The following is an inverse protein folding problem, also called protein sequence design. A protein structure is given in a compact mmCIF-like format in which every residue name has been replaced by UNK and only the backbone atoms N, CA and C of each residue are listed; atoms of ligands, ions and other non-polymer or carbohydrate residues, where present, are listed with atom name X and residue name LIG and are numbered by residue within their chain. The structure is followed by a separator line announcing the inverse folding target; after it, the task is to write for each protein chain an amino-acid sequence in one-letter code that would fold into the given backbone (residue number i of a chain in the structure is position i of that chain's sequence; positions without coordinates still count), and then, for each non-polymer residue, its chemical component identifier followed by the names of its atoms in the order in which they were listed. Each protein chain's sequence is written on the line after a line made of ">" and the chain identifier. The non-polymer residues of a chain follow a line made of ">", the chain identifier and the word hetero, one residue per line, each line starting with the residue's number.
data_IF_968640630321
#
_entry.id   IF_968640630321
#
_cell.length_a   1.000
_cell.length_b   1.000
_cell.length_c   1.000
_cell.angle_alpha   90.00
_cell.angle_beta   90.00
_cell.angle_gamma   90.00
#
_symmetry.space_group_name_H-M   'P 1'
#
loop_
_entity.id
_entity.type
_entity.pdbx_description
1 polymer ?
#
# COMPACT_ATOMS: atom_id res chain seq x y z
N UNK A 1 -16.57 8.98 -11.62
CA UNK A 1 -16.41 9.58 -10.74
C UNK A 1 -15.36 9.91 -10.10
N UNK A 2 -14.25 8.89 -9.83
CA UNK A 2 -13.32 9.91 -9.22
C UNK A 2 -12.74 11.25 -10.02
N UNK A 3 -12.78 11.29 -11.25
CA UNK A 3 -12.49 12.70 -11.84
C UNK A 3 -12.86 13.97 -12.20
N UNK A 4 -14.59 13.73 -11.78
CA UNK A 4 -15.24 14.63 -10.91
C UNK A 4 -15.21 15.28 -10.13
N UNK A 5 -14.08 15.18 -9.26
CA UNK A 5 -13.82 16.03 -8.20
C UNK A 5 -15.58 15.86 -6.84
N UNK A 6 -15.30 16.97 -5.52
CA UNK A 6 -16.01 16.98 -4.86
C UNK A 6 -16.02 15.57 -4.31
N UNK A 7 -15.53 14.78 -3.90
CA UNK A 7 -15.34 13.27 -3.25
C UNK A 7 -15.42 13.54 -1.98
N UNK A 8 -14.78 14.69 -1.35
CA UNK A 8 -14.94 14.45 0.29
C UNK A 8 -16.55 15.11 0.71
N UNK A 9 -17.50 15.22 -0.26
CA UNK A 9 -19.16 15.65 0.19
C UNK A 9 -19.53 14.08 -0.35
N UNK A 10 -19.14 13.02 -0.54
CA UNK A 10 -19.78 11.97 -0.85
C UNK A 10 -19.27 10.66 -0.23
N UNK A 11 -18.02 10.58 0.22
CA UNK A 11 -17.24 9.99 0.94
C UNK A 11 -16.56 10.34 2.09
N UNK A 12 -16.29 9.54 2.88
CA UNK A 12 -15.25 9.54 4.04
C UNK A 12 -14.43 8.64 3.84
N UNK A 13 -14.16 7.77 3.16
CA UNK A 13 -13.20 6.60 2.73
C UNK A 13 -13.10 6.07 1.63
N UNK A 14 -12.08 5.96 0.37
CA UNK A 14 -11.56 5.80 -0.22
C UNK A 14 -10.77 4.91 -0.12
N UNK A 15 -11.16 3.08 -0.88
CA UNK A 15 -10.26 2.37 -0.82
C UNK A 15 -9.49 2.24 -2.46
N UNK A 16 -8.22 2.03 -2.20
CA UNK A 16 -7.46 1.60 -3.36
C UNK A 16 -7.02 0.22 -3.34
N UNK A 17 -7.38 -1.00 -4.08
CA UNK A 17 -7.07 -2.35 -4.05
C UNK A 17 -5.84 -2.66 -4.13
N UNK A 18 -5.34 -3.83 -4.31
CA UNK A 18 -3.85 -4.08 -4.84
C UNK A 18 -3.45 -4.01 -6.45
N UNK A 19 -3.66 -2.83 -6.99
CA UNK A 19 -3.45 -2.14 -7.90
C UNK A 19 -1.96 -1.36 -8.28
N UNK A 20 -1.22 -1.49 -9.19
CA UNK A 20 0.00 -0.97 -9.83
C UNK A 20 -0.33 0.44 -10.01
N UNK A 21 0.67 1.19 -10.35
CA UNK A 21 -0.44 3.22 -10.30
C UNK A 21 -0.32 3.02 -11.71
N UNK A 22 0.11 2.62 -12.83
CA UNK A 22 -0.48 2.21 -13.96
C UNK A 22 -1.50 1.80 -14.05
N UNK A 23 -2.01 1.14 -13.53
CA UNK A 23 -3.46 0.21 -13.78
C UNK A 23 -4.33 1.12 -13.18
N UNK A 24 -4.20 1.61 -12.23
CA UNK A 24 -5.24 2.88 -11.49
C UNK A 24 -4.98 3.86 -12.27
N UNK A 25 -4.27 5.18 -12.69
CA UNK A 25 -4.24 6.15 -13.40
C UNK A 25 -4.49 5.79 -15.16
N UNK A 26 -4.49 4.54 -15.64
CA UNK A 26 -4.31 4.43 -17.19
C UNK A 26 -3.40 4.72 -17.86
N UNK A 27 -2.27 4.79 -17.37
CA UNK A 27 -1.22 5.57 -17.86
C UNK A 27 0.15 4.68 -17.61
N UNK A 28 1.14 4.44 -18.76
CA UNK A 28 2.05 4.18 -19.64
C UNK A 28 1.53 2.22 -19.23
N UNK A 29 0.61 1.73 -19.50
CA UNK A 29 0.10 0.56 -19.25
C UNK A 29 0.43 -0.73 -19.98
N UNK A 30 0.76 -0.41 -21.25
CA UNK A 30 1.75 -1.17 -22.17
C UNK A 30 3.27 -1.67 -21.55
N UNK A 31 3.89 -0.34 -21.50
CA UNK A 31 5.05 -0.16 -21.26
C UNK A 31 5.12 -1.25 -19.62
N UNK A 32 3.69 -1.07 -18.92
CA UNK A 32 4.14 -1.65 -17.79
C UNK A 32 4.17 -3.56 -17.52
N UNK A 33 3.01 -3.75 -18.54
CA UNK A 33 2.86 -5.20 -19.05
C UNK A 33 4.19 -5.55 -19.43
N UNK A 34 4.92 -4.77 -20.50
CA UNK A 34 5.81 -5.03 -21.08
C UNK A 34 7.17 -5.44 -20.11
N UNK A 35 7.15 -4.41 -19.51
CA UNK A 35 8.14 -4.97 -18.00
C UNK A 35 8.43 -5.64 -17.30
N UNK A 36 7.07 -5.57 -16.85
CA UNK A 36 6.71 -6.90 -15.74
C UNK A 36 6.88 -8.09 -16.09
N UNK A 37 6.26 -8.38 -17.47
CA UNK A 37 6.11 -9.72 -18.31
C UNK A 37 7.37 -10.54 -19.19
N UNK A 38 8.54 -8.94 -19.32
CA UNK A 38 9.69 -9.23 -20.27
C UNK A 38 9.00 -9.69 -22.00
N UNK A 39 8.43 -9.19 -22.11
CA UNK A 39 7.52 -9.04 -23.68
C UNK A 39 6.97 -10.57 -23.52
N UNK A 40 6.82 -11.38 -22.66
CA UNK A 40 6.33 -13.00 -22.54
C UNK A 40 4.52 -13.00 -22.78
N UNK A 41 3.95 -12.32 -22.01
CA UNK A 41 2.79 -12.01 -21.92
C UNK A 41 2.44 -10.72 -22.35
N UNK A 42 1.67 -10.36 -23.99
CA UNK A 42 1.14 -9.14 -24.34
C UNK A 42 0.12 -8.55 -23.14
N UNK A 43 0.06 -7.23 -23.02
CA UNK A 43 -1.30 -6.82 -22.59
C UNK A 43 -2.63 -7.32 -22.97
N UNK A 44 -3.20 -7.23 -22.45
CA UNK A 44 -4.73 -8.14 -22.34
C UNK A 44 -5.40 -7.31 -23.67
N UNK A 45 -5.78 -7.49 -24.41
CA UNK A 45 -6.85 -6.84 -25.57
C UNK A 45 -8.15 -6.55 -24.96
N UNK A 46 -8.16 -5.16 -24.01
CA UNK A 46 -9.56 -4.58 -23.80
C UNK A 46 -10.20 -3.87 -24.61
N UNK A 47 -11.75 -3.96 -24.96
CA UNK A 47 -12.10 -2.38 -25.65
C UNK A 47 -11.98 -1.02 -24.91
N UNK A 48 -11.70 -0.16 -26.40
CA UNK A 48 -11.07 1.28 -25.39
C UNK A 48 -12.03 1.96 -24.76
N UNK A 49 -13.61 1.31 -24.56
CA UNK A 49 -14.10 1.91 -23.11
C UNK A 49 -13.76 1.23 -22.28
N UNK A 50 -13.38 0.28 -21.77
CA UNK A 50 -12.73 -0.02 -20.42
C UNK A 50 -10.83 0.00 -20.20
N UNK A 51 -10.28 0.84 -21.47
CA UNK A 51 -8.86 1.18 -21.02
C UNK A 51 -8.89 2.50 -20.05
N UNK A 52 -10.09 2.66 -19.58
CA UNK A 52 -9.67 3.98 -18.24
C UNK A 52 -8.96 3.53 -17.11
N UNK A 53 -8.16 5.06 -16.90
CA UNK A 53 -7.95 4.98 -15.61
C UNK A 53 -8.35 6.35 -14.99
N UNK A 54 -7.90 6.83 -13.99
CA UNK A 54 -8.22 7.99 -12.80
C UNK A 54 -7.30 9.11 -13.71
N UNK A 55 -6.88 9.13 -14.91
CA UNK A 55 -5.39 9.87 -14.77
C UNK A 55 -4.87 10.68 -13.72
N UNK A 56 -4.14 12.15 -14.07
CA UNK A 56 -3.71 12.72 -13.31
C UNK A 56 -4.60 13.83 -12.70
N UNK A 57 -5.70 14.58 -13.38
CA UNK A 57 -6.86 14.83 -12.89
C UNK A 57 -7.69 14.39 -12.07
N UNK A 58 -7.58 12.62 -11.87
CA UNK A 58 -8.20 11.99 -10.81
C UNK A 58 -7.12 11.60 -9.74
N UNK A 59 -5.86 11.39 -9.69
CA UNK A 59 -4.78 11.67 -8.96
C UNK A 59 -4.91 13.17 -8.02
N UNK A 60 -5.28 13.86 -8.66
CA UNK A 60 -5.52 15.16 -7.87
C UNK A 60 -6.99 15.34 -7.55
N UNK A 61 -7.47 15.47 -8.02
CA UNK A 61 -8.94 14.99 -6.80
C UNK A 61 -8.46 13.87 -5.63
N UNK A 62 -7.96 12.77 -5.84
CA UNK A 62 -7.66 11.94 -4.75
C UNK A 62 -6.51 12.48 -3.79
N UNK A 63 -5.86 13.52 -4.00
CA UNK A 63 -5.31 14.15 -3.14
C UNK A 63 -6.06 15.19 -2.45
N UNK A 64 -6.83 16.27 -3.50
CA UNK A 64 -7.53 17.42 -2.66
C UNK A 64 -8.64 16.72 -1.83
N UNK A 65 -9.21 15.67 -2.30
CA UNK A 65 -10.00 14.45 -0.58
C UNK A 65 -9.45 14.21 0.08
N UNK A 66 -8.44 13.90 0.33
CA UNK A 66 -7.38 13.54 1.87
C UNK A 66 -7.16 15.21 2.06
N UNK A 67 -6.76 16.01 1.83
CA UNK A 67 -6.44 16.92 1.90
C UNK A 67 -7.62 17.96 3.06
N UNK A 68 -8.97 17.73 2.34
CA UNK A 68 -10.36 17.80 2.62
C UNK A 68 -10.54 17.38 3.71
N UNK A 69 -9.48 16.25 4.44
CA UNK A 69 -9.93 15.62 5.99
C UNK A 69 -10.43 14.41 5.58
N UNK A 70 -10.21 13.99 4.19
CA UNK A 70 -10.96 12.32 3.60
C UNK A 70 -9.78 11.28 4.07
N UNK A 71 -10.29 9.77 4.28
CA UNK A 71 -9.00 8.86 4.23
C UNK A 71 -9.28 8.38 3.12
N UNK A 72 -7.37 8.19 2.53
CA UNK A 72 -7.08 7.63 1.51
C UNK A 72 -6.45 5.54 1.96
N UNK A 73 -7.28 5.06 1.87
CA UNK A 73 -6.59 3.47 2.39
C UNK A 73 -5.79 2.82 0.88
N UNK A 74 -5.34 2.77 1.07
CA UNK A 74 -4.18 2.04 -0.10
C UNK A 74 -3.88 0.67 0.46
N UNK A 75 -3.72 -0.40 -0.76
CA UNK A 75 -3.71 -1.85 -0.25
C UNK A 75 -2.21 -2.24 -0.92
N UNK A 76 -1.23 -2.86 -0.36
CA UNK A 76 0.24 -3.69 -1.32
C UNK A 76 0.82 -2.57 -2.16
N UNK A 77 0.33 -3.25 -3.62
CA UNK A 77 1.48 -2.38 -5.00
C UNK A 77 0.11 -0.68 -5.29
N UNK A 78 -1.27 -0.51 -4.28
CA UNK A 78 -1.45 0.76 -4.55
C UNK A 78 -0.92 2.11 -3.64
N UNK A 79 -0.40 1.01 -2.37
CA UNK A 79 0.95 2.11 -1.81
C UNK A 79 0.96 3.20 -2.50
N UNK A 80 1.98 2.78 -3.71
CA UNK A 80 3.10 3.32 -4.34
C UNK A 80 2.52 4.61 -5.06
N UNK A 81 0.73 4.88 -5.05
CA UNK A 81 0.46 6.19 -5.54
C UNK A 81 0.67 7.09 -4.68
N UNK A 82 0.20 7.44 -3.41
CA UNK A 82 0.78 8.50 -2.92
C UNK A 82 1.82 8.71 -2.39
N UNK A 83 2.51 7.77 -2.49
CA UNK A 83 4.23 7.92 -2.65
C UNK A 83 4.63 8.37 -3.31
N UNK A 84 4.38 8.03 -4.54
CA UNK A 84 4.75 8.76 -6.09
C UNK A 84 4.26 10.17 -6.38
N UNK A 85 3.01 10.23 -6.28
CA UNK A 85 2.21 10.99 -6.91
C UNK A 85 1.77 12.55 -5.65
N UNK A 86 1.65 11.94 -4.80
CA UNK A 86 1.16 12.82 -3.46
C UNK A 86 2.62 13.47 -3.23
N UNK A 87 3.83 12.78 -3.33
CA UNK A 87 4.84 12.92 -2.52
C UNK A 87 5.03 12.93 -1.09
N UNK A 88 4.84 11.63 -0.57
CA UNK A 88 4.67 11.21 0.93
C UNK A 88 6.30 10.94 0.69
N UNK A 89 7.08 11.51 1.95
CA UNK A 89 8.42 11.22 2.41
C UNK A 89 8.41 9.94 2.76
N UNK A 90 8.23 8.64 2.07
CA UNK A 90 7.89 7.38 2.19
C UNK A 90 8.33 7.03 1.15
N UNK A 91 9.50 6.03 1.23
CA UNK A 91 10.42 4.42 0.02
C UNK A 91 9.64 3.55 0.52
N UNK A 92 9.60 2.69 -0.32
CA UNK A 92 9.35 0.58 -0.66
C UNK A 92 11.13 0.73 -0.92
N UNK A 93 11.78 -0.38 0.16
CA UNK A 93 12.88 -0.45 0.36
C UNK A 93 13.84 -1.37 -0.75
N UNK A 94 12.09 -2.50 -1.02
CA UNK A 94 12.24 -3.41 -1.94
C UNK A 94 12.11 -2.89 -3.31
N UNK A 95 12.04 -1.78 -3.54
CA UNK A 95 11.56 -1.08 -5.13
C UNK A 95 13.08 -1.64 -5.58
N UNK A 96 12.94 -2.14 -7.24
CA UNK A 96 14.44 -1.95 -7.87
C UNK A 96 15.24 -3.75 -7.44
N UNK A 97 15.04 -4.53 -6.89
CA UNK A 97 15.87 -5.23 -6.20
C UNK A 97 15.75 -6.63 -7.01
N UNK A 98 16.43 -7.23 -7.22
CA UNK A 98 16.27 -8.36 -7.87
C UNK A 98 16.12 -9.61 -6.92
N UNK A 99 15.37 -10.44 -7.79
CA UNK A 99 14.81 -11.84 -6.94
C UNK A 99 16.26 -12.72 -6.52
N UNK A 100 17.15 -12.12 -6.66
CA UNK A 100 18.45 -13.06 -6.00
C UNK A 100 18.61 -12.86 -4.69
N UNK A 101 18.33 -10.77 -4.52
CA UNK A 101 18.77 -10.10 -3.16
C UNK A 101 17.73 -10.05 -2.61
N UNK A 102 16.21 -9.77 -2.94
CA UNK A 102 15.24 -9.76 -2.11
C UNK A 102 14.05 -10.61 -2.72
N UNK A 103 13.64 -11.71 -2.63
CA UNK A 103 12.60 -12.65 -2.91
C UNK A 103 11.28 -12.90 -2.49
N UNK A 104 10.22 -13.49 -2.11
CA UNK A 104 9.07 -13.50 -1.22
C UNK A 104 8.08 -13.23 -1.96
N UNK A 105 7.17 -14.39 -2.87
CA UNK A 105 6.41 -14.89 -3.85
C UNK A 105 5.00 -15.22 -2.97
N UNK A 106 4.91 -14.96 -1.95
CA UNK A 106 3.84 -15.34 -0.97
C UNK A 106 4.64 -16.41 0.29
N UNK A 107 4.30 -15.93 1.46
CA UNK A 107 4.77 -16.45 2.58
C UNK A 107 4.16 -15.79 3.94
N UNK A 108 4.11 -16.25 4.99
CA UNK A 108 3.77 -15.67 6.51
C UNK A 108 4.66 -15.18 7.30
N UNK A 109 5.08 -13.76 7.37
CA UNK A 109 6.19 -13.12 7.86
C UNK A 109 5.12 -12.80 9.37
N UNK A 110 5.92 -12.56 10.44
CA UNK A 110 6.01 -12.26 11.48
C UNK A 110 6.10 -10.73 11.19
N UNK A 111 5.20 -9.96 12.40
CA UNK A 111 4.94 -8.55 12.22
C UNK A 111 4.90 -8.41 13.65
N UNK A 112 5.59 -6.91 14.06
CA UNK A 112 4.87 -6.64 15.62
C UNK A 112 4.29 -5.06 14.93
N UNK A 113 3.48 -5.03 16.13
CA UNK A 113 1.97 -4.23 15.94
C UNK A 113 1.62 -3.81 17.03
N UNK A 114 1.46 -1.82 16.89
CA UNK A 114 1.24 -1.07 17.98
C UNK A 114 -0.60 -0.89 18.04
N UNK A 115 -0.70 -1.59 18.79
CA UNK A 115 -1.97 -2.17 19.72
C UNK A 115 -2.45 -0.71 20.27
N UNK A 116 -2.07 0.00 20.44
CA UNK A 116 -2.40 1.82 20.87
C UNK A 116 -3.00 2.51 19.91
N UNK A 117 -2.29 1.81 19.14
CA UNK A 117 -2.63 2.84 17.72
C UNK A 117 -4.20 2.27 17.35
N UNK A 118 -5.12 3.69 16.69
CA UNK A 118 -6.66 3.05 16.30
C UNK A 118 -6.94 2.33 15.04
N UNK A 119 -5.73 2.38 13.79
CA UNK A 119 -5.18 1.01 13.08
C UNK A 119 -5.45 -0.37 12.97
N UNK A 120 -5.00 -0.13 14.51
CA UNK A 120 -4.19 -1.80 14.77
C UNK A 120 -5.22 -2.06 16.10
N UNK A 121 -6.34 -1.46 16.57
CA UNK A 121 -7.13 -2.05 17.60
C UNK A 121 -7.75 -3.53 17.75
N UNK A 122 -7.35 -4.08 18.34
CA UNK A 122 -7.89 -5.45 18.52
C UNK A 122 -6.82 -6.59 18.04
N UNK A 123 -5.60 -5.97 17.52
CA UNK A 123 -4.78 -6.38 16.87
C UNK A 123 -3.87 -7.05 18.26
N UNK A 124 -3.09 -8.16 18.37
CA UNK A 124 -2.05 -8.84 19.26
C UNK A 124 -0.79 -7.97 18.89
N UNK A 125 -0.04 -7.53 20.17
CA UNK A 125 1.45 -6.91 19.97
C UNK A 125 2.32 -7.75 18.47
N UNK A 126 2.20 -9.41 18.52
CA UNK A 126 3.10 -9.42 17.48
C UNK A 126 1.77 -10.19 16.73
N UNK A 127 1.95 -9.89 15.34
CA UNK A 127 0.73 -10.86 14.31
C UNK A 127 1.26 -11.65 13.43
N UNK A 128 0.62 -12.40 12.50
CA UNK A 128 0.77 -13.18 11.51
C UNK A 128 0.51 -12.00 9.93
N UNK A 129 1.13 -11.82 9.18
CA UNK A 129 0.38 -11.16 7.96
C UNK A 129 1.07 -11.75 6.67
N UNK A 130 0.34 -11.95 5.48
CA UNK A 130 0.52 -12.54 4.43
C UNK A 130 1.17 -11.46 3.47
N UNK A 131 2.73 -11.61 3.40
CA UNK A 131 3.32 -11.16 2.23
C UNK A 131 2.99 -11.70 0.69
N UNK A 132 2.95 -11.00 -0.06
CA UNK A 132 3.07 -11.46 -1.39
C UNK A 132 3.41 -10.29 -2.23
N UNK A 133 4.54 -10.34 -2.72
CA UNK A 133 5.36 -9.43 -3.33
C UNK A 133 4.86 -7.84 -3.19
N UNK A 134 5.18 -7.93 -1.46
CA UNK A 134 4.66 -6.39 -1.27
C UNK A 134 5.76 -5.68 -0.55
N UNK A 135 5.37 -4.22 -0.20
CA UNK A 135 6.17 -3.29 -0.40
C UNK A 135 6.57 -3.67 1.05
N UNK A 136 7.57 -3.10 1.50
CA UNK A 136 8.10 -2.57 2.69
C UNK A 136 8.76 -1.30 3.25
N UNK A 137 8.20 -0.18 3.93
CA UNK A 137 8.72 1.00 4.17
C UNK A 137 9.26 1.52 5.11
N UNK A 138 9.87 3.07 4.69
CA UNK A 138 10.94 3.46 5.02
C UNK A 138 10.49 4.82 5.00
N UNK A 139 10.09 5.60 6.42
CA UNK A 139 9.86 6.83 6.31
C UNK A 139 11.11 7.73 6.09
N UNK A 140 11.58 9.01 5.02
CA UNK A 140 12.72 9.48 5.03
C UNK A 140 12.43 10.72 5.90
N UNK A 141 13.99 11.03 6.07
CA UNK A 141 14.00 12.28 6.96
C UNK A 141 13.02 13.34 6.29
N UNK A 142 12.15 14.53 6.55
CA UNK A 142 11.55 15.59 6.43
C UNK A 142 11.29 16.64 7.77
N UNK A 143 10.91 17.44 7.48
CA UNK A 143 10.68 18.76 8.68
C UNK A 143 9.11 18.30 8.99
N UNK A 144 8.09 17.31 8.44
CA UNK A 144 6.98 16.57 9.12
C UNK A 144 6.82 15.43 9.60
N UNK A 145 8.04 15.05 9.91
CA UNK A 145 7.89 13.79 10.50
C UNK A 145 7.43 12.99 11.18
N UNK A 146 6.81 14.16 12.22
CA UNK A 146 5.49 13.90 13.32
C UNK A 146 4.15 13.73 12.34
N UNK A 147 4.17 13.75 11.40
CA UNK A 147 2.85 12.85 10.81
C UNK A 147 2.77 11.75 10.13
N UNK A 148 4.04 10.97 10.69
CA UNK A 148 3.91 9.65 9.88
C UNK A 148 4.22 8.63 11.12
N UNK A 149 3.26 7.71 11.42
CA UNK A 149 3.08 6.81 12.36
C UNK A 149 3.31 5.31 11.79
N UNK A 150 4.43 4.64 12.25
CA UNK A 150 4.33 2.88 12.21
C UNK A 150 3.79 2.32 12.91
N UNK A 151 2.48 2.09 12.45
CA UNK A 151 1.45 0.74 13.02
C UNK A 151 1.59 -0.34 12.95
N UNK A 152 2.23 -1.12 12.00
CA UNK A 152 2.56 -2.18 11.96
C UNK A 152 4.43 -2.13 11.35
N UNK A 153 4.96 -3.01 11.67
CA UNK A 153 6.47 -3.28 11.44
C UNK A 153 6.80 -4.94 11.77
N UNK A 154 8.12 -4.67 10.69
CA UNK A 154 8.86 -6.14 10.82
C UNK A 154 9.92 -6.19 11.91
N UNK A 155 10.01 -7.11 12.74
CA UNK A 155 10.74 -7.86 13.86
C UNK A 155 11.73 -7.57 13.21
N UNK A 156 13.19 -7.09 13.95
CA UNK A 156 14.70 -7.58 13.69
C UNK A 156 15.35 -8.69 13.53
N UNK A 157 14.53 -9.52 13.51
CA UNK A 157 14.80 -11.02 13.22
C UNK A 157 13.88 -11.93 13.32
N UNK A 158 14.02 -13.11 12.66
CA UNK A 158 13.23 -14.47 12.82
C UNK A 158 11.98 -13.89 12.08
N UNK A 159 11.79 -13.05 10.76
CA UNK A 159 10.72 -12.46 10.32
C UNK A 159 10.29 -13.30 9.47
N UNK A 160 10.50 -14.57 8.80
CA UNK A 160 10.17 -15.26 8.40
C UNK A 160 9.21 -16.78 9.28
N UNK A 161 7.49 -17.18 9.45
CA UNK A 161 6.94 -18.33 9.54
C UNK A 161 7.18 -19.11 9.08
N UNK A 162 6.22 -18.97 7.89
CA UNK A 162 6.49 -20.26 7.05
C UNK A 162 6.05 -19.56 5.11
N UNK A 163 7.28 -20.45 4.46
CA UNK A 163 6.80 -20.33 2.74
C UNK A 163 8.30 -19.69 2.61
N UNK A 164 8.75 -19.13 1.80
CA UNK A 164 9.85 -18.47 1.13
C UNK A 164 10.50 -17.22 1.11
N UNK A 165 11.81 -16.96 2.34
CA UNK A 165 11.97 -15.62 2.19
C UNK A 165 13.39 -15.41 1.61
N UNK A 166 14.21 -14.72 0.66
CA UNK A 166 15.28 -14.12 0.23
C UNK A 166 15.05 -13.06 0.85
N UNK A 167 16.74 -12.58 1.41
CA UNK A 167 16.96 -11.00 1.76
C UNK A 167 16.34 -11.25 3.33
N UNK A 168 15.99 -11.27 4.12
CA UNK A 168 15.30 -10.98 4.91
C UNK A 168 15.37 -9.63 5.93
N UNK A 169 17.33 -9.46 5.79
CA UNK A 169 17.60 -8.10 6.19
C UNK A 169 16.98 -6.51 6.06
N UNK A 170 16.30 -7.29 4.19
CA UNK A 170 15.74 -6.03 3.46
C UNK A 170 13.86 -5.54 4.47
N UNK A 171 13.64 -6.59 5.54
CA UNK A 171 12.47 -6.42 5.80
C UNK A 171 12.75 -5.39 7.29
N UNK A 172 13.72 -6.32 8.12
CA UNK A 172 13.51 -6.22 9.49
C UNK A 172 13.88 -4.36 9.65
N UNK A 173 13.19 -4.33 10.87
CA UNK A 173 12.65 -2.91 11.43
C UNK A 173 12.55 -1.66 10.33
N UNK A 174 11.24 -2.49 9.09
CA UNK A 174 10.87 -1.84 8.01
C UNK A 174 8.99 -1.89 8.63
N UNK A 175 8.66 -0.51 8.29
CA UNK A 175 7.38 -0.66 8.23
C UNK A 175 6.51 -1.07 7.10
N UNK A 176 5.30 -2.22 7.58
CA UNK A 176 4.77 -3.12 6.79
C UNK A 176 3.17 -2.03 6.79
N UNK A 177 3.30 -1.40 7.80
CA UNK A 177 1.59 -0.23 7.84
C UNK A 177 1.88 0.94 8.30
N UNK A 178 2.25 2.31 7.41
CA UNK A 178 2.04 3.70 7.73
C UNK A 178 0.49 4.03 7.50
N UNK A 179 0.32 5.04 8.69
CA UNK A 179 -0.43 5.78 8.49
C UNK A 179 0.40 7.70 8.75
N UNK A 180 -0.12 8.34 7.76
CA UNK A 180 0.39 9.62 7.26
C UNK A 180 -0.38 10.43 7.04
N UNK A 181 -0.27 11.17 7.95
CA UNK A 181 -1.41 12.61 8.03
C UNK A 181 -1.23 13.82 6.62
N UNK A 182 -2.29 14.22 6.24
CA UNK A 182 -1.82 14.73 4.50
C UNK A 182 -3.24 16.17 4.86
N UNK A 183 -3.12 17.15 4.73
CA UNK A 183 -3.30 18.28 5.20
C UNK A 183 -4.73 18.01 6.40
N UNK A 184 -6.09 18.03 6.45
CA UNK A 184 -7.11 17.47 7.62
C UNK A 184 -7.23 16.16 7.53
N UNK A 185 -6.85 15.53 6.22
CA UNK A 185 -7.05 13.74 6.17
C UNK A 185 -5.80 13.17 6.55
N UNK A 186 -5.85 11.90 5.85
CA UNK A 186 -5.28 10.75 6.35
C UNK A 186 -4.84 10.05 5.11
N UNK A 187 -3.65 9.04 5.28
CA UNK A 187 -3.29 8.52 3.69
C UNK A 187 -2.66 6.95 4.84
N UNK A 188 -3.48 5.87 4.64
CA UNK A 188 -3.06 4.85 4.89
C UNK A 188 -2.62 4.13 4.58
N UNK A 189 -0.99 3.50 4.50
CA UNK A 189 -0.30 2.48 3.64
C UNK A 189 -0.16 1.32 4.29
N UNK A 190 -1.09 0.23 3.70
CA UNK A 190 -0.77 -0.82 4.14
C UNK A 190 -0.17 -1.96 2.95
N UNK A 191 0.74 -2.45 3.44
CA UNK A 191 1.97 -2.94 2.61
C UNK A 191 1.98 -4.08 2.17
N UNK A 192 0.51 -5.09 2.70
CA UNK A 192 0.10 -5.87 2.67
C UNK A 192 -1.53 -6.48 2.31
N UNK A 193 -1.86 -7.08 1.77
CA UNK A 193 -2.97 -7.80 1.54
C UNK A 193 -3.69 -8.31 2.73
N UNK A 194 -4.69 -7.34 3.54
CA UNK A 194 -5.30 -7.74 4.93
C UNK A 194 -6.49 -8.81 4.38
N UNK A 195 -7.03 -8.07 3.24
CA UNK A 195 -8.17 -8.83 2.68
C UNK A 195 -8.07 -10.84 1.67
N UNK A 196 -6.65 -10.89 1.84
CA UNK A 196 -6.26 -11.66 0.34
C UNK A 196 -7.11 -12.79 0.35
N UNK A 197 -7.37 -12.46 -0.54
CA UNK A 197 -8.60 -13.92 -0.99
C UNK A 197 -9.83 -14.52 0.36
N UNK A 198 -10.44 -13.40 0.91
CA UNK A 198 -10.99 -13.96 2.31
C UNK A 198 -10.20 -14.61 2.94
N UNK A 199 -8.71 -15.11 3.87
CA UNK A 199 -7.99 -16.24 3.68
C UNK A 199 -7.62 -15.93 4.87
N UNK A 200 -7.12 -14.39 4.88
CA UNK A 200 -6.07 -13.56 6.28
C UNK A 200 -7.20 -13.17 7.38
N UNK A 201 -7.94 -13.65 7.58
CA UNK A 201 -9.03 -13.09 8.47
C UNK A 201 -8.50 -12.38 9.94
N UNK A 202 -7.05 -12.44 10.34
CA UNK A 202 -6.37 -12.12 11.24
C UNK A 202 -6.09 -10.86 11.18
N UNK A 203 -6.16 -10.37 10.07
CA UNK A 203 -5.49 -9.33 9.51
C UNK A 203 -6.71 -8.10 8.82
N UNK A 204 -7.64 -8.51 9.02
CA UNK A 204 -8.98 -7.42 8.61
C UNK A 204 -9.61 -6.72 9.19
N UNK A 205 -9.04 -7.16 10.76
CA UNK A 205 -9.15 -5.70 11.57
C UNK A 205 -8.14 -4.24 11.04
N UNK A 206 -7.08 -4.60 10.25
CA UNK A 206 -6.61 -3.50 9.93
C UNK A 206 -7.37 -2.37 9.33
N UNK A 207 -8.04 -3.24 8.20
CA UNK A 207 -9.14 -3.04 6.65
C UNK A 207 -10.08 -2.31 7.59
N UNK A 208 -10.89 -2.81 8.54
CA UNK A 208 -11.65 -2.08 9.45
C UNK A 208 -11.60 -1.34 10.27
N UNK A 209 -10.94 -1.35 10.81
CA UNK A 209 -10.39 -0.08 11.39
C UNK A 209 -10.12 0.94 10.78
N UNK A 210 -9.54 0.85 9.17
CA UNK A 210 -9.31 2.12 8.88
C UNK A 210 -10.36 2.58 8.14
N UNK A 211 -11.69 1.78 8.53
CA UNK A 211 -13.26 2.63 7.68
C UNK A 211 -13.79 3.54 8.45
N UNK A 212 -13.49 3.23 10.26
CA UNK A 212 -14.09 3.76 11.13
C UNK A 212 -13.19 5.08 11.15
N UNK A 213 -13.41 6.33 11.18
CA UNK A 213 -13.31 7.72 11.60
C UNK A 213 -13.30 8.47 13.01
#
# INVERSE_FOLDING_TARGET
>A
EIKGGDLAERYDVIILPNDPVPLITGEKVEEYFEKRFKGRFPMPRYPPEYRSGIGEEGVESLKEFVEAGGRLVTLNQACQLPIERFRLPVRDVLSGLSPKVFYCPGSTLRALTDNSHPLAYGMPERALIFFWNSPAFEILPSDRNERYEVVVEYPDSDVLQSGWLIGEEHLRRKAALISASLGEGEVVLIGFRTQHRAQTHGTFKFLFNALLK
#
